data_IF_488154479850
#
_entry.id   IF_488154479850
#
_cell.length_a   1.000
_cell.length_b   1.000
_cell.length_c   1.000
_cell.angle_alpha   90.00
_cell.angle_beta   90.00
_cell.angle_gamma   90.00
#
_symmetry.space_group_name_H-M   'P 1'
#
loop_
_entity.id
_entity.type
_entity.pdbx_description
1 polymer ?
#
# COMPACT_ATOMS: atom_id res chain seq x y z
N UNK A 1 15.64 -11.36 18.52
CA UNK A 1 14.63 -11.95 18.22
C UNK A 1 13.74 -12.06 17.30
N UNK A 2 13.49 -12.18 15.71
CA UNK A 2 12.20 -11.87 15.06
C UNK A 2 10.83 -11.68 16.00
N UNK A 3 9.98 -10.97 15.48
CA UNK A 3 8.50 -10.57 16.14
C UNK A 3 7.81 -11.51 15.21
N UNK A 4 6.65 -12.16 15.61
CA UNK A 4 5.85 -13.07 14.79
C UNK A 4 4.23 -13.10 15.18
N UNK A 5 3.40 -12.83 13.94
CA UNK A 5 2.08 -12.20 13.65
C UNK A 5 1.72 -13.60 14.99
N UNK A 6 0.48 -13.12 15.39
CA UNK A 6 -0.07 -13.73 17.05
C UNK A 6 0.69 -13.59 18.42
N UNK A 7 2.37 -12.77 18.51
CA UNK A 7 2.89 -12.82 19.46
C UNK A 7 2.28 -11.62 20.05
N UNK A 8 2.29 -11.84 21.82
CA UNK A 8 2.11 -10.98 22.36
C UNK A 8 3.37 -10.44 22.60
N UNK A 9 3.82 -9.12 22.97
CA UNK A 9 4.85 -8.20 23.57
C UNK A 9 3.94 -7.61 24.74
N UNK A 10 4.99 -7.35 26.03
CA UNK A 10 4.19 -6.85 27.02
C UNK A 10 5.71 -6.07 27.30
N UNK A 11 5.27 -4.52 27.27
CA UNK A 11 6.00 -3.52 28.02
C UNK A 11 5.12 -2.45 28.34
N UNK A 12 5.28 -1.88 29.38
CA UNK A 12 5.04 -0.21 29.74
C UNK A 12 3.78 -0.64 30.76
N UNK A 13 3.15 -1.91 31.28
CA UNK A 13 2.08 -2.74 31.38
C UNK A 13 0.84 -2.84 30.60
N UNK A 14 1.24 -2.77 29.77
CA UNK A 14 0.70 -3.06 27.94
C UNK A 14 1.04 -4.10 27.57
N UNK A 15 -0.34 -5.15 27.15
CA UNK A 15 0.10 -6.06 26.05
C UNK A 15 -0.70 -6.20 24.68
N UNK A 16 0.81 -5.93 23.92
CA UNK A 16 0.51 -5.89 22.48
C UNK A 16 0.44 -7.05 21.53
N UNK A 17 -0.41 -7.06 20.67
CA UNK A 17 -0.56 -8.47 19.97
C UNK A 17 -0.09 -7.21 18.66
N UNK A 18 1.39 -8.58 17.78
CA UNK A 18 1.32 -8.16 16.46
C UNK A 18 0.51 -8.96 15.29
N UNK A 19 -0.31 -8.28 15.08
CA UNK A 19 -0.51 -7.86 14.10
C UNK A 19 -0.30 -7.67 12.61
N UNK A 20 -0.60 -9.08 11.22
CA UNK A 20 -0.12 -9.08 10.21
C UNK A 20 -0.96 -7.60 9.64
N UNK A 21 -0.09 -7.00 8.60
CA UNK A 21 -0.56 -5.73 8.12
C UNK A 21 -0.29 -6.20 6.40
N UNK A 22 -0.64 -6.54 5.77
CA UNK A 22 -0.17 -6.90 4.33
C UNK A 22 -0.52 -5.62 3.43
N UNK A 23 0.59 -6.07 2.24
CA UNK A 23 0.58 -5.42 1.42
C UNK A 23 1.45 -3.92 0.82
N UNK A 24 1.58 -2.94 2.10
CA UNK A 24 3.08 -2.21 1.53
C UNK A 24 4.75 -2.47 1.47
N UNK A 25 4.58 -3.62 2.63
CA UNK A 25 5.98 -4.12 2.78
C UNK A 25 5.62 -5.53 3.26
N UNK A 26 6.17 -6.99 2.41
CA UNK A 26 5.92 -8.48 2.51
C UNK A 26 5.87 -8.65 4.21
N UNK A 27 6.33 -7.92 5.08
CA UNK A 27 6.45 -8.94 6.83
C UNK A 27 5.78 -7.53 7.69
N UNK A 28 5.32 -6.81 7.12
CA UNK A 28 4.78 -5.39 8.19
C UNK A 28 3.45 -6.05 9.32
N UNK A 29 4.04 -5.99 10.30
CA UNK A 29 2.97 -5.53 11.40
C UNK A 29 3.07 -4.58 11.93
N UNK A 30 1.71 -4.54 12.39
CA UNK A 30 1.16 -3.67 13.73
C UNK A 30 1.10 -3.99 14.85
N UNK A 31 0.92 -3.11 16.27
CA UNK A 31 0.95 -3.62 17.32
C UNK A 31 -0.63 -2.81 17.92
N UNK A 32 -1.33 -4.25 18.34
CA UNK A 32 -2.23 -4.24 19.01
C UNK A 32 -2.76 -3.83 20.28
N UNK A 33 -3.09 -3.27 21.01
CA UNK A 33 -3.60 -3.07 22.57
C UNK A 33 -5.16 -2.99 22.58
N UNK A 34 -5.97 -4.22 22.61
CA UNK A 34 -7.15 -4.97 22.71
C UNK A 34 -8.21 -4.31 23.80
N UNK A 35 -7.03 -4.19 25.46
CA UNK A 35 -8.67 -3.69 26.05
C UNK A 35 -8.56 -2.01 26.11
N UNK A 36 -7.69 -1.32 25.45
CA UNK A 36 -7.54 0.25 25.62
C UNK A 36 -7.98 0.70 23.88
N UNK A 37 -8.14 -0.59 22.75
CA UNK A 37 -8.61 -0.30 21.66
C UNK A 37 -7.48 0.91 20.62
N UNK A 38 -5.82 0.22 21.12
CA UNK A 38 -4.45 1.79 20.38
C UNK A 38 -4.15 0.35 19.74
N UNK A 39 -3.77 1.22 17.91
CA UNK A 39 -2.76 0.15 16.92
C UNK A 39 -2.46 1.12 16.42
N UNK A 40 -0.76 1.04 16.91
CA UNK A 40 0.36 1.09 15.63
C UNK A 40 0.29 0.55 14.46
N UNK A 41 -0.01 1.11 13.44
CA UNK A 41 0.03 0.42 12.21
C UNK A 41 0.94 0.44 11.32
N UNK A 42 1.87 1.13 11.70
CA UNK A 42 2.80 1.63 10.58
C UNK A 42 2.68 2.88 9.57
N UNK A 43 2.75 1.95 8.43
CA UNK A 43 2.43 2.64 7.12
C UNK A 43 1.65 2.07 6.32
N UNK A 44 0.75 1.43 7.22
CA UNK A 44 -0.25 0.61 6.84
C UNK A 44 -1.30 1.59 6.19
N UNK A 45 -2.16 2.88 7.05
CA UNK A 45 -3.32 3.77 7.15
C UNK A 45 -2.71 4.96 7.80
N UNK A 46 -2.56 5.73 6.19
CA UNK A 46 -1.89 7.26 6.65
C UNK A 46 -2.97 8.17 6.00
N UNK A 47 -3.65 9.16 7.12
CA UNK A 47 -4.12 10.53 6.26
C UNK A 47 -3.50 11.42 5.58
N UNK A 48 -4.07 11.71 4.55
CA UNK A 48 -3.01 12.59 3.17
C UNK A 48 -1.75 11.98 2.59
N UNK A 49 -1.93 10.40 3.34
CA UNK A 49 -0.75 10.02 2.29
C UNK A 49 -1.37 8.74 1.88
N UNK A 50 -0.89 7.84 0.38
CA UNK A 50 -1.34 6.74 -0.36
C UNK A 50 -0.23 6.31 -0.36
N UNK A 51 -0.01 5.06 0.72
CA UNK A 51 1.02 4.18 0.88
C UNK A 51 2.13 3.49 0.10
N UNK A 52 2.88 3.43 -0.45
CA UNK A 52 3.29 2.72 -1.83
C UNK A 52 2.91 1.34 -1.62
N UNK A 53 2.56 0.59 -2.48
CA UNK A 53 2.65 -0.80 -2.62
C UNK A 53 3.62 -0.72 -3.65
N UNK A 54 4.95 -2.17 -3.43
CA UNK A 54 6.03 -1.83 -4.62
C UNK A 54 6.27 -3.01 -4.78
N UNK A 55 5.35 -4.25 -5.65
CA UNK A 55 5.69 -5.04 -6.17
C UNK A 55 7.42 -5.24 -6.76
N UNK A 56 8.35 -6.00 -6.58
CA UNK A 56 9.71 -6.08 -6.51
C UNK A 56 9.94 -7.46 -7.83
N UNK A 57 9.29 -8.28 -7.76
CA UNK A 57 9.27 -10.03 -8.39
C UNK A 57 7.52 -10.14 -8.45
N UNK A 58 7.75 -10.73 -9.98
CA UNK A 58 6.43 -11.30 -10.24
C UNK A 58 5.62 -12.28 -9.24
N UNK A 59 4.36 -12.19 -9.12
CA UNK A 59 3.46 -12.86 -8.84
C UNK A 59 3.80 -12.72 -6.95
N UNK A 60 4.24 -11.58 -6.45
CA UNK A 60 3.88 -11.14 -4.99
C UNK A 60 2.75 -10.89 -4.70
N UNK A 61 1.30 -10.16 -6.11
CA UNK A 61 0.29 -10.06 -5.34
C UNK A 61 -0.16 -8.75 -4.18
N UNK A 62 0.69 -7.85 -3.86
CA UNK A 62 0.82 -6.95 -3.20
C UNK A 62 -0.01 -6.17 -2.76
N UNK A 63 -0.38 -5.75 -4.19
CA UNK A 63 -1.71 -4.72 -4.18
C UNK A 63 -3.29 -5.70 -3.70
N UNK A 64 -3.68 -6.57 -4.51
CA UNK A 64 -4.83 -7.52 -3.87
C UNK A 64 -4.32 -7.85 -2.50
N UNK A 65 -3.53 -7.87 -1.69
CA UNK A 65 -3.31 -8.73 -0.12
C UNK A 65 -3.56 -7.24 0.40
N UNK A 66 -2.70 -5.94 -0.11
CA UNK A 66 -3.14 -4.63 0.48
C UNK A 66 -4.82 -4.04 0.68
N UNK A 67 -5.77 -4.50 -0.44
CA UNK A 67 -6.62 -4.18 -0.58
C UNK A 67 -7.23 -5.18 0.61
N UNK A 68 -6.97 -6.40 0.48
CA UNK A 68 -7.79 -7.35 1.35
C UNK A 68 -7.86 -6.94 2.96
N UNK A 69 -6.24 -6.87 2.83
CA UNK A 69 -6.10 -6.29 4.70
C UNK A 69 -6.72 -4.58 4.83
N UNK A 70 -6.71 -3.61 3.87
CA UNK A 70 -7.25 -2.60 4.35
C UNK A 70 -8.56 -2.87 4.57
N UNK A 71 -9.51 -3.33 3.74
CA UNK A 71 -11.37 -4.20 3.94
C UNK A 71 -11.27 -4.64 5.61
N UNK A 72 -10.10 -5.78 6.08
CA UNK A 72 -9.91 -5.97 7.07
C UNK A 72 -9.92 -5.06 8.23
N UNK A 73 -8.95 -4.09 7.95
CA UNK A 73 -8.63 -2.98 8.86
C UNK A 73 -9.63 -2.52 8.83
N UNK A 74 -10.49 -1.87 8.00
CA UNK A 74 -11.60 -1.34 7.96
C UNK A 74 -12.91 -1.61 8.71
N UNK A 75 -12.99 -2.90 9.12
CA UNK A 75 -13.72 -3.59 9.93
C UNK A 75 -13.46 -3.87 11.28
N UNK A 76 -12.16 -4.22 11.69
CA UNK A 76 -11.68 -4.43 12.92
C UNK A 76 -11.31 -3.37 13.54
N UNK A 77 -10.60 -2.54 13.36
CA UNK A 77 -9.75 -1.67 14.04
C UNK A 77 -10.52 0.39 13.47
N UNK A 78 -11.64 0.32 12.85
CA UNK A 78 -12.79 1.65 12.66
C UNK A 78 -12.42 2.50 14.24
N UNK A 79 -12.85 1.37 15.24
CA UNK A 79 -13.13 2.63 16.23
C UNK A 79 -11.61 2.44 17.73
N UNK A 80 -10.91 2.53 16.41
CA UNK A 80 -9.41 2.28 17.26
C UNK A 80 -8.41 4.10 17.50
N UNK A 81 -7.52 3.37 18.74
CA UNK A 81 -6.87 4.42 18.57
C UNK A 81 -5.97 4.41 17.15
N UNK A 82 -5.70 4.78 16.14
CA UNK A 82 -5.19 4.73 15.04
C UNK A 82 -3.92 5.36 14.92
N UNK A 83 -2.80 4.97 15.68
CA UNK A 83 -0.99 5.53 15.19
C UNK A 83 0.00 5.30 14.00
N UNK A 84 -0.33 5.75 12.93
CA UNK A 84 0.30 5.43 11.85
C UNK A 84 2.13 5.66 12.22
N UNK A 85 3.19 5.58 11.39
CA UNK A 85 4.29 5.86 11.87
C UNK A 85 4.87 7.38 10.85
N UNK A 86 3.80 7.81 10.21
CA UNK A 86 4.21 9.12 10.22
C UNK A 86 2.81 9.79 10.10
N UNK A 87 2.83 11.33 10.24
CA UNK A 87 1.53 12.27 10.89
C UNK A 87 0.66 12.13 11.92
N UNK A 88 -0.33 12.29 11.67
CA UNK A 88 -0.86 12.55 13.24
C UNK A 88 -2.26 10.94 13.39
N UNK A 89 -2.30 11.04 14.57
CA UNK A 89 -3.75 9.62 14.65
C UNK A 89 -4.80 10.07 13.44
N UNK A 90 -5.16 9.15 13.10
CA UNK A 90 -5.52 8.89 11.87
C UNK A 90 -7.32 8.58 12.75
N UNK A 91 -8.23 10.21 12.39
CA UNK A 91 -9.56 10.32 13.05
C UNK A 91 -10.72 9.73 12.55
N UNK A 92 -10.38 9.24 11.32
CA UNK A 92 -12.04 8.53 10.36
C UNK A 92 -11.11 7.48 9.62
N UNK A 93 -10.60 6.31 10.23
CA UNK A 93 -10.22 5.35 9.46
C UNK A 93 -11.25 4.81 8.28
N UNK A 94 -12.09 4.50 8.02
CA UNK A 94 -13.67 4.29 6.97
C UNK A 94 -12.79 4.99 5.76
N UNK A 95 -13.03 6.68 6.13
CA UNK A 95 -12.68 7.94 5.23
C UNK A 95 -11.41 7.50 4.01
N UNK A 96 -10.65 7.49 5.55
CA UNK A 96 -9.12 7.13 4.99
C UNK A 96 -8.60 5.92 4.02
N UNK A 97 -9.42 4.80 4.93
CA UNK A 97 -9.34 3.89 3.74
C UNK A 97 -9.74 3.80 2.07
N UNK A 98 -10.98 4.32 2.09
CA UNK A 98 -11.57 4.36 1.38
C UNK A 98 -10.90 5.17 0.29
N UNK A 99 -10.38 6.69 0.81
CA UNK A 99 -9.54 6.90 0.24
C UNK A 99 -8.74 6.74 -0.68
N UNK A 100 -7.74 5.82 -0.03
CA UNK A 100 -6.00 4.94 -0.16
C UNK A 100 -6.84 4.04 -1.77
N UNK A 101 -8.14 3.21 -1.28
CA UNK A 101 -8.40 2.12 -2.48
C UNK A 101 -8.80 3.16 -3.29
N UNK A 102 -9.49 4.32 -3.51
CA UNK A 102 -10.30 5.15 -4.92
C UNK A 102 -8.90 5.70 -5.45
N UNK A 103 -7.89 6.02 -4.67
CA UNK A 103 -6.24 6.22 -4.94
C UNK A 103 -5.97 5.33 -5.94
N UNK A 104 -5.96 4.09 -5.55
CA UNK A 104 -5.36 2.69 -6.49
C UNK A 104 -6.44 2.52 -7.47
N UNK A 105 -7.63 2.47 -7.31
CA UNK A 105 -8.25 2.02 -8.20
C UNK A 105 -8.23 3.19 -9.80
N UNK A 106 -8.63 4.52 -9.37
CA UNK A 106 -8.34 5.57 -10.21
C UNK A 106 -7.01 5.56 -10.88
N UNK A 107 -5.79 4.98 -10.20
CA UNK A 107 -4.43 4.75 -10.95
C UNK A 107 -4.52 3.67 -11.84
N UNK A 108 -5.33 2.28 -11.56
CA UNK A 108 -5.30 0.94 -12.64
C UNK A 108 -5.97 1.48 -13.36
N UNK A 109 -7.18 2.45 -12.96
CA UNK A 109 -7.88 2.52 -14.27
C UNK A 109 -7.17 3.62 -15.37
N UNK A 110 -6.32 4.32 -14.98
CA UNK A 110 -5.45 5.39 -15.81
C UNK A 110 -4.54 4.62 -16.37
N UNK A 111 -3.60 3.15 -15.70
CA UNK A 111 -2.90 2.55 -16.39
C UNK A 111 -3.38 1.53 -17.51
N UNK A 112 -4.74 1.05 -17.56
CA UNK A 112 -5.41 0.18 -18.23
C UNK A 112 -6.08 1.44 -19.08
N UNK A 113 -6.45 2.46 -19.10
CA UNK A 113 -6.14 3.38 -20.31
C UNK A 113 -5.51 3.38 -21.15
N UNK A 114 -3.91 3.65 -20.67
CA UNK A 114 -2.48 3.56 -21.46
C UNK A 114 -2.41 2.37 -22.17
N UNK A 115 -2.59 1.51 -21.70
CA UNK A 115 -2.48 0.36 -22.15
C UNK A 115 -3.21 -0.02 -23.04
N UNK A 116 -4.70 0.03 -22.96
CA UNK A 116 -5.61 0.22 -24.07
C UNK A 116 -5.70 1.10 -25.62
N UNK A 117 -4.76 2.02 -25.34
CA UNK A 117 -4.62 2.97 -26.60
C UNK A 117 -3.32 2.85 -26.84
N UNK A 118 -2.12 1.96 -26.10
CA UNK A 118 -0.73 2.16 -26.97
C UNK A 118 -1.08 1.04 -28.17
N UNK A 119 -0.35 1.77 -28.71
CA UNK A 119 0.04 0.95 -30.45
C UNK A 119 1.20 0.33 -30.19
N UNK A 120 1.62 -0.35 -29.26
CA UNK A 120 2.89 -1.26 -29.25
C UNK A 120 3.03 -1.92 -27.94
N UNK A 121 3.63 -3.03 -27.90
CA UNK A 121 4.13 -3.48 -26.32
C UNK A 121 5.03 -2.11 -25.17
N UNK A 122 4.58 -2.05 -24.58
CA UNK A 122 5.10 -1.44 -23.25
C UNK A 122 6.06 -1.86 -22.46
N UNK A 123 7.19 -1.59 -22.12
CA UNK A 123 7.60 -1.71 -20.85
C UNK A 123 6.42 -1.27 -19.31
N UNK A 124 6.70 -1.65 -18.27
CA UNK A 124 6.31 -0.97 -17.02
C UNK A 124 6.95 0.35 -16.45
N UNK A 125 8.63 0.37 -17.01
CA UNK A 125 9.02 1.88 -16.89
C UNK A 125 8.23 3.13 -17.99
N UNK A 126 7.71 2.52 -19.38
CA UNK A 126 7.05 3.51 -20.04
C UNK A 126 5.80 3.39 -19.41
N UNK A 127 5.28 2.58 -19.26
CA UNK A 127 3.76 2.67 -18.35
C UNK A 127 3.94 4.05 -17.37
N UNK A 128 4.82 3.88 -16.19
CA UNK A 128 4.84 3.89 -15.00
C UNK A 128 4.94 5.88 -15.79
N UNK A 129 6.33 5.76 -17.01
CA UNK A 129 6.45 7.41 -16.95
C UNK A 129 5.03 8.03 -17.47
N UNK A 130 4.05 7.32 -18.47
CA UNK A 130 2.77 7.89 -18.94
C UNK A 130 1.88 8.03 -17.78
N UNK A 131 1.85 7.47 -17.13
CA UNK A 131 1.00 7.24 -15.74
C UNK A 131 1.44 8.55 -14.35
N UNK A 132 2.74 8.81 -14.45
CA UNK A 132 2.88 9.64 -13.72
C UNK A 132 3.47 11.24 -14.33
N UNK A 133 3.75 11.19 -15.56
CA UNK A 133 4.04 12.40 -15.96
C UNK A 133 5.52 12.72 -16.16
N UNK A 134 6.20 11.69 -16.17
CA UNK A 134 7.85 11.63 -16.31
C UNK A 134 8.54 11.79 -17.74
N UNK A 135 8.59 12.17 -18.21
CA UNK A 135 8.95 13.17 -19.64
C UNK A 135 10.30 13.34 -19.69
N UNK A 136 11.46 12.93 -18.42
CA UNK A 136 12.77 13.37 -18.64
C UNK A 136 13.48 11.92 -17.60
N UNK A 137 14.86 12.24 -18.29
CA UNK A 137 16.16 11.42 -17.07
C UNK A 137 16.42 11.60 -15.82
N UNK A 138 16.17 10.60 -15.08
CA UNK A 138 16.60 11.33 -13.10
C UNK A 138 18.04 11.90 -13.30
N UNK A 139 17.60 13.33 -12.93
CA UNK A 139 18.67 14.62 -12.82
C UNK A 139 19.86 14.13 -12.00
N UNK A 140 19.17 13.52 -10.51
CA UNK A 140 19.96 13.04 -8.92
C UNK A 140 19.15 11.90 -8.45
N UNK A 141 19.87 11.91 -7.49
CA UNK A 141 19.39 10.30 -6.48
C UNK A 141 17.83 10.73 -6.19
N UNK A 142 17.29 11.61 -5.92
CA UNK A 142 15.97 11.79 -5.55
C UNK A 142 15.20 11.41 -6.63
N UNK A 143 15.57 11.95 -8.00
CA UNK A 143 14.19 11.38 -8.78
C UNK A 143 14.53 10.19 -9.30
N UNK A 144 15.95 9.62 -9.41
CA UNK A 144 15.72 8.41 -9.62
C UNK A 144 15.55 7.44 -8.75
N UNK A 145 15.20 7.75 -7.15
CA UNK A 145 14.77 6.82 -6.45
C UNK A 145 12.97 7.04 -6.36
N UNK A 146 12.72 8.01 -7.00
CA UNK A 146 11.33 8.65 -7.30
C UNK A 146 10.78 7.65 -8.22
N UNK A 147 11.46 7.81 -9.34
CA UNK A 147 11.43 6.67 -10.34
C UNK A 147 11.02 5.44 -10.19
N UNK A 148 11.91 4.85 -9.35
CA UNK A 148 11.96 3.60 -8.93
C UNK A 148 11.00 3.24 -8.33
N UNK A 149 9.86 4.26 -7.23
CA UNK A 149 9.14 3.60 -6.49
C UNK A 149 7.86 3.92 -7.54
N UNK A 150 7.74 4.60 -8.54
CA UNK A 150 6.27 4.61 -9.07
C UNK A 150 6.50 3.38 -10.45
N UNK A 151 7.79 3.24 -10.77
CA UNK A 151 7.45 1.65 -11.87
C UNK A 151 7.35 0.31 -10.91
N UNK A 152 7.75 0.21 -9.69
CA UNK A 152 7.53 -0.68 -8.38
C UNK A 152 5.87 -0.79 -8.23
N UNK A 153 5.92 0.42 -7.73
CA UNK A 153 4.13 0.68 -7.72
C UNK A 153 2.98 0.70 -8.97
N UNK A 154 3.52 1.04 -9.95
CA UNK A 154 3.02 0.46 -11.15
C UNK A 154 3.24 -0.96 -11.67
N UNK A 155 4.20 -1.60 -11.12
CA UNK A 155 3.92 -3.51 -11.59
C UNK A 155 2.88 -3.64 -10.57
N UNK A 156 3.02 -3.33 -9.65
CA UNK A 156 1.62 -3.82 -8.46
C UNK A 156 0.12 -3.22 -9.12
N UNK A 157 0.28 -2.34 -9.75
CA UNK A 157 -1.12 -2.37 -10.69
C UNK A 157 -1.30 -2.90 -11.75
N UNK A 158 -0.32 -3.40 -12.66
CA UNK A 158 -0.24 -3.93 -13.99
C UNK A 158 -0.82 -5.82 -13.12
N UNK A 159 0.24 -6.27 -12.19
CA UNK A 159 -0.32 -6.93 -11.41
C UNK A 159 -1.77 -7.74 -10.81
N UNK A 160 -2.18 -6.82 -10.50
CA UNK A 160 -3.39 -6.58 -9.82
C UNK A 160 -4.41 -6.33 -11.11
N UNK A 161 -4.12 -5.78 -12.33
CA UNK A 161 -5.16 -5.90 -13.59
C UNK A 161 -5.00 -6.98 -14.00
N UNK A 162 -3.77 -7.87 -14.18
CA UNK A 162 -3.82 -8.99 -14.49
C UNK A 162 -4.53 -10.05 -13.53
N UNK A 163 -4.29 -10.09 -12.28
CA UNK A 163 -5.16 -11.24 -11.41
C UNK A 163 -6.87 -11.02 -11.83
N UNK A 164 -7.60 -9.53 -12.01
CA UNK A 164 -8.86 -9.56 -12.15
C UNK A 164 -9.02 -9.59 -13.62
N UNK A 165 -8.52 -10.47 -14.45
CA UNK A 165 -8.56 -10.91 -15.92
C UNK A 165 -9.35 -9.85 -16.93
N UNK A 166 -8.51 -8.19 -16.51
CA UNK A 166 -8.55 -7.68 -17.09
C UNK A 166 -7.62 -7.86 -18.44
N UNK A 167 -7.59 -8.50 -19.86
CA UNK A 167 -6.69 -8.47 -20.73
C UNK A 167 -5.56 -7.73 -20.75
N UNK A 168 -4.24 -7.62 -20.52
CA UNK A 168 -3.22 -6.92 -20.78
C UNK A 168 -2.56 -7.59 -21.95
#
# INVERSE_FOLDING_TARGET
TPVKAGQILSYGGYDFEAVPLKGHTFGQLGLYEKNRRILFCADQVIDGIVPIVGTTYPDEHLLMGYFESLEHFKHEYADCLVLPAHKLPVADVKRVVNRIVFAYLDKTDLIKHILDHGHHRMTTKEVACLAYGIDHVPRDQSEFIKLKMVISKTFSCLEYLYDEDFAI
#
